data_IF_727354919987
#
_entry.id   IF_727354919987
#
_cell.length_a   1.000
_cell.length_b   1.000
_cell.length_c   1.000
_cell.angle_alpha   90.00
_cell.angle_beta   90.00
_cell.angle_gamma   90.00
#
_symmetry.space_group_name_H-M   'P 1'
#
loop_
_entity.id
_entity.type
_entity.pdbx_description
1 polymer ?
#
# COMPACT_ATOMS: atom_id res chain seq x y z
N UNK A 1 -9.36 -11.89 -7.26
CA UNK A 1 -10.64 -11.05 -6.55
C UNK A 1 -9.99 -9.36 -6.52
N UNK A 2 -10.75 -8.37 -7.55
CA UNK A 2 -10.58 -7.59 -8.43
C UNK A 2 -9.77 -6.40 -6.96
N UNK A 3 -8.50 -5.92 -6.78
CA UNK A 3 -8.37 -4.65 -6.30
C UNK A 3 -8.95 -3.55 -5.84
N UNK A 4 -9.60 -3.06 -4.33
CA UNK A 4 -9.76 -2.08 -4.42
C UNK A 4 -9.69 -1.20 -4.91
N UNK A 5 -8.64 -0.55 -5.12
CA UNK A 5 -8.07 0.95 -6.18
C UNK A 5 -8.45 0.65 -7.24
N UNK A 6 -8.27 -0.83 -8.03
CA UNK A 6 -9.16 -0.76 -9.58
C UNK A 6 -10.99 -0.10 -9.31
N UNK A 7 -11.42 0.35 -8.50
CA UNK A 7 -12.54 0.99 -8.85
C UNK A 7 -12.36 2.06 -8.47
N UNK A 8 -11.57 3.00 -8.80
CA UNK A 8 -10.94 4.86 -8.31
C UNK A 8 -10.96 5.16 -9.60
N UNK A 9 -12.45 6.25 -9.56
CA UNK A 9 -12.26 6.92 -11.14
C UNK A 9 -12.42 8.39 -10.58
N UNK A 10 -11.78 9.51 -11.76
CA UNK A 10 -11.47 11.12 -11.51
C UNK A 10 -12.47 11.32 -10.62
N UNK A 11 -13.27 10.91 -10.58
CA UNK A 11 -15.02 11.72 -9.49
C UNK A 11 -14.50 11.20 -8.15
N UNK A 12 -13.91 10.03 -7.74
CA UNK A 12 -13.77 9.30 -6.50
C UNK A 12 -12.87 10.68 -5.49
N UNK A 13 -14.09 11.11 -4.25
CA UNK A 13 -13.68 11.70 -3.35
C UNK A 13 -12.31 11.33 -2.55
N UNK A 14 -11.64 11.79 -2.35
CA UNK A 14 -10.11 11.80 -2.02
C UNK A 14 -10.49 11.11 -0.62
N UNK A 15 -10.91 11.25 0.50
CA UNK A 15 -11.57 10.06 1.44
C UNK A 15 -11.60 8.92 1.00
N UNK A 16 -12.85 9.00 0.02
CA UNK A 16 -13.09 7.10 -0.64
C UNK A 16 -11.40 7.24 -0.96
N UNK A 17 -10.53 7.57 -1.68
CA UNK A 17 -9.78 6.88 -2.43
C UNK A 17 -8.72 6.28 -1.16
N UNK A 18 -8.60 7.71 -0.30
CA UNK A 18 -7.76 6.59 1.36
C UNK A 18 -8.21 5.10 1.48
N UNK A 19 -9.57 5.26 1.60
CA UNK A 19 -10.08 4.01 2.10
C UNK A 19 -9.59 2.87 1.25
N UNK A 20 -10.01 2.84 0.06
CA UNK A 20 -9.98 2.05 -1.54
C UNK A 20 -8.23 1.33 -1.05
N UNK A 21 -7.65 2.53 -1.05
CA UNK A 21 -5.98 2.45 -0.52
C UNK A 21 -5.58 1.42 0.30
N UNK A 22 -6.27 1.91 1.49
CA UNK A 22 -6.38 0.87 3.05
C UNK A 22 -6.88 -0.26 2.75
N UNK A 23 -8.46 -1.03 2.17
CA UNK A 23 -8.52 -1.87 1.60
C UNK A 23 -7.80 -2.67 0.93
N UNK A 24 -6.84 -1.81 0.08
CA UNK A 24 -6.32 -2.82 -0.76
C UNK A 24 -5.45 -3.25 -0.37
N UNK A 25 -4.57 -2.63 0.38
CA UNK A 25 -2.99 -2.96 1.26
C UNK A 25 -3.36 -4.14 2.61
N UNK A 26 -4.54 -4.11 2.45
CA UNK A 26 -5.25 -5.49 3.44
C UNK A 26 -5.43 -6.53 3.29
N UNK A 27 -5.80 -6.67 1.70
CA UNK A 27 -6.48 -7.30 1.12
C UNK A 27 -5.12 -8.20 0.39
N UNK A 28 -3.98 -7.52 0.24
CA UNK A 28 -2.17 -7.79 -0.46
C UNK A 28 -1.71 -8.12 0.91
N UNK A 29 -1.81 -7.69 2.04
CA UNK A 29 -0.87 -8.07 3.16
C UNK A 29 -1.63 -9.64 3.82
N UNK A 30 -3.54 -9.81 4.04
CA UNK A 30 -3.86 -11.13 4.34
C UNK A 30 -3.85 -11.87 2.80
N UNK A 31 -3.33 -11.83 1.73
CA UNK A 31 -3.42 -12.96 0.70
C UNK A 31 -1.81 -13.40 0.63
N UNK A 32 -0.70 -12.73 0.89
CA UNK A 32 0.50 -13.09 1.00
C UNK A 32 0.86 -13.79 2.71
N UNK A 33 -0.22 -14.13 3.81
CA UNK A 33 -0.25 -14.29 5.15
C UNK A 33 0.81 -13.54 5.57
N UNK A 34 0.99 -12.29 5.18
CA UNK A 34 2.51 -11.53 5.98
C UNK A 34 1.28 -10.67 7.55
N UNK A 35 2.43 -10.53 8.50
CA UNK A 35 2.53 -8.88 8.65
C UNK A 35 2.32 -8.03 8.75
N UNK A 36 1.45 -7.36 8.80
CA UNK A 36 1.67 -5.78 8.55
C UNK A 36 2.86 -5.17 8.11
N UNK A 37 3.45 -5.15 9.36
CA UNK A 37 4.88 -4.71 9.72
C UNK A 37 5.76 -5.02 8.78
N UNK A 38 6.03 -6.53 8.64
CA UNK A 38 6.68 -6.77 7.76
C UNK A 38 6.49 -6.16 6.34
N UNK A 39 5.41 -6.46 5.98
CA UNK A 39 4.69 -6.02 4.70
C UNK A 39 5.25 -4.62 4.01
N UNK A 40 4.87 -3.63 5.50
CA UNK A 40 5.32 -2.25 5.30
C UNK A 40 7.26 -2.34 5.42
N UNK A 41 7.64 -3.17 5.88
CA UNK A 41 8.97 -2.66 5.75
C UNK A 41 9.67 -3.86 4.35
N UNK A 42 9.10 -4.14 3.92
CA UNK A 42 9.21 -5.02 2.43
C UNK A 42 9.08 -3.54 1.37
N UNK A 43 7.70 -2.90 1.51
CA UNK A 43 7.44 -1.94 0.82
C UNK A 43 8.74 -0.50 0.89
N UNK A 44 8.79 -0.53 1.90
CA UNK A 44 9.96 0.52 1.93
C UNK A 44 11.44 0.01 1.42
N UNK A 45 12.10 -1.21 1.69
CA UNK A 45 12.68 -1.36 0.98
C UNK A 45 12.88 -1.28 -0.70
N UNK A 46 11.95 -1.97 -1.24
CA UNK A 46 11.36 -2.00 -2.77
C UNK A 46 11.52 -0.39 -3.11
N UNK A 47 11.38 0.37 -2.01
CA UNK A 47 11.00 1.73 -1.84
C UNK A 47 12.41 2.20 -2.48
N UNK A 48 13.04 2.10 -1.55
CA UNK A 48 14.76 2.74 -1.36
C UNK A 48 14.93 1.97 -2.78
N UNK A 49 15.10 0.73 -2.95
CA UNK A 49 16.09 0.04 -4.40
C UNK A 49 15.81 1.16 -5.32
N UNK A 50 14.27 1.26 -5.58
CA UNK A 50 13.47 1.86 -6.74
C UNK A 50 14.07 3.28 -7.35
N UNK A 51 13.80 4.27 -6.05
CA UNK A 51 14.42 5.40 -6.07
C UNK A 51 15.38 5.65 -5.56
N UNK A 52 16.75 4.70 -5.11
CA UNK A 52 18.34 4.81 -5.34
C UNK A 52 18.42 5.93 -3.58
N UNK A 53 17.56 5.99 -2.86
CA UNK A 53 17.30 7.03 -1.42
C UNK A 53 16.50 6.68 -0.82
N UNK A 54 17.49 6.34 0.42
CA UNK A 54 16.56 6.12 1.84
C UNK A 54 15.39 6.52 2.37
N UNK A 55 14.58 6.04 2.59
CA UNK A 55 12.75 7.09 2.83
C UNK A 55 13.51 6.63 4.96
N UNK A 56 13.31 8.14 5.40
CA UNK A 56 13.58 8.20 6.54
C UNK A 56 12.54 7.32 7.76
N UNK A 57 13.33 6.46 7.98
CA UNK A 57 12.09 5.85 9.30
C UNK A 57 12.22 6.76 10.18
N UNK A 58 10.64 7.01 10.50
CA UNK A 58 10.17 8.10 11.55
C UNK A 58 10.29 6.84 13.08
N UNK A 59 11.41 7.32 13.76
CA UNK A 59 10.69 6.17 14.96
C UNK A 59 9.83 6.80 16.09
#
# INVERSE_FOLDING_TARGET
MPLATESITRDTPLDKVRQLIDATIKQLIDREGKDPKAAAGQAYGMAEEKWGREIPRIR
#
